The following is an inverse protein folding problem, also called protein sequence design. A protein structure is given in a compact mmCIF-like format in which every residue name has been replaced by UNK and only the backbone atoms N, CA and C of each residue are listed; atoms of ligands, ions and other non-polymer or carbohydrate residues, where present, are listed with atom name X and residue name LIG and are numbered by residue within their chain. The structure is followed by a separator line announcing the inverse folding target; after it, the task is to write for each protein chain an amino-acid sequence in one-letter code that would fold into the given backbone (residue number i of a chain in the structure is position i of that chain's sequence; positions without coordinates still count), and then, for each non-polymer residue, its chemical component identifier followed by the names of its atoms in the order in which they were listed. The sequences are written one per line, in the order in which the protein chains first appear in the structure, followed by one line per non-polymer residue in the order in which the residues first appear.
data_IF_807744349752
#
_entry.id   IF_807744349752
#
_cell.length_a   1.000
_cell.length_b   1.000
_cell.length_c   1.000
_cell.angle_alpha   90.00
_cell.angle_beta   90.00
_cell.angle_gamma   90.00
#
_symmetry.space_group_name_H-M   'P 1'
#
loop_
_entity.id
_entity.type
_entity.pdbx_description
1 polymer ?
#
# COMPACT_ATOMS: atom_id res chain seq x y z
N UNK A 1 26.42 1.96 22.72
CA UNK A 1 25.99 2.80 22.04
C UNK A 1 24.64 1.64 21.73
N UNK A 2 23.56 1.70 22.52
CA UNK A 2 22.47 0.80 22.22
C UNK A 2 21.61 1.64 20.86
N UNK A 3 21.80 1.21 19.86
CA UNK A 3 20.92 1.88 18.73
C UNK A 3 19.49 1.35 18.91
N UNK A 4 18.59 2.21 19.39
CA UNK A 4 17.42 2.09 19.26
C UNK A 4 16.80 1.61 18.33
N UNK A 5 16.26 0.29 18.32
CA UNK A 5 15.41 -0.37 17.33
C UNK A 5 14.55 1.06 17.02
N UNK A 6 14.48 1.82 15.36
CA UNK A 6 13.52 2.54 14.54
C UNK A 6 12.03 1.66 14.35
N UNK A 7 11.38 1.91 15.84
CA UNK A 7 10.13 1.49 15.79
C UNK A 7 9.10 2.38 14.34
N UNK A 8 8.49 1.07 13.60
CA UNK A 8 7.66 2.00 12.98
C UNK A 8 7.05 3.02 13.17
N UNK A 9 6.29 3.09 14.51
CA UNK A 9 5.89 4.57 14.60
C UNK A 9 7.02 5.80 14.67
N UNK A 10 7.95 5.38 15.10
CA UNK A 10 9.51 6.35 14.74
C UNK A 10 9.37 6.96 13.61
N UNK A 11 10.22 5.67 12.47
CA UNK A 11 9.78 6.06 11.11
C UNK A 11 8.25 6.70 10.81
N UNK A 12 7.33 6.69 10.92
CA UNK A 12 6.23 7.42 10.87
C UNK A 12 6.45 8.93 11.13
N UNK A 13 6.61 8.86 12.55
CA UNK A 13 6.47 10.44 13.22
C UNK A 13 7.70 11.21 11.95
N UNK A 14 8.64 10.27 11.66
CA UNK A 14 9.50 11.52 11.19
C UNK A 14 8.71 11.69 9.42
N UNK A 15 7.91 11.61 9.04
CA UNK A 15 7.26 11.73 7.74
C UNK A 15 6.71 13.31 7.63
N UNK A 16 6.61 13.94 9.22
CA UNK A 16 6.28 14.97 9.45
C UNK A 16 7.32 16.29 8.83
N UNK A 17 8.47 15.90 8.82
CA UNK A 17 9.30 16.65 8.05
C UNK A 17 9.83 16.02 7.04
N UNK A 18 9.50 15.14 6.67
CA UNK A 18 10.13 14.56 4.75
C UNK A 18 9.24 15.18 3.99
N UNK A 19 10.06 15.59 2.65
CA UNK A 19 9.11 15.79 1.80
C UNK A 19 8.38 14.73 1.17
N UNK A 20 7.07 14.80 0.99
CA UNK A 20 6.33 13.81 0.11
C UNK A 20 6.82 13.20 -0.68
N UNK A 21 6.98 11.76 -1.54
CA UNK A 21 7.33 11.22 -2.45
C UNK A 21 6.03 11.25 -3.63
N UNK A 22 6.60 11.14 -4.92
CA UNK A 22 5.51 11.54 -5.98
C UNK A 22 4.61 10.26 -6.26
N UNK A 23 3.42 10.26 -6.30
CA UNK A 23 2.66 9.03 -6.28
C UNK A 23 2.24 8.98 -7.72
N UNK A 24 2.66 7.61 -8.40
CA UNK A 24 2.33 7.29 -9.69
C UNK A 24 0.51 7.02 -9.82
N UNK A 25 0.36 7.76 -11.03
CA UNK A 25 -1.45 7.35 -11.23
C UNK A 25 -0.72 6.80 -12.46
N UNK A 26 -2.50 5.50 -12.83
CA UNK A 26 -2.36 4.49 -13.84
C UNK A 26 -2.71 5.00 -15.19
N UNK A 27 -2.11 4.85 -16.09
CA UNK A 27 -1.67 3.70 -16.17
C UNK A 27 -0.02 3.26 -16.66
N UNK A 28 0.56 3.83 -15.53
CA UNK A 28 2.13 3.91 -15.16
C UNK A 28 2.58 2.23 -14.91
N UNK A 29 3.19 1.72 -16.12
CA UNK A 29 3.81 0.54 -15.96
C UNK A 29 4.67 0.19 -15.01
N UNK A 30 5.10 0.50 -14.00
CA UNK A 30 5.58 0.39 -12.86
C UNK A 30 4.16 -0.60 -11.91
N UNK A 31 3.14 -0.01 -11.86
CA UNK A 31 2.17 -0.13 -10.97
C UNK A 31 1.34 -1.47 -11.40
N UNK A 32 1.42 -2.21 -12.63
CA UNK A 32 1.66 -3.89 -13.70
C UNK A 32 2.71 -4.81 -13.60
N UNK A 33 3.58 -4.65 -13.00
CA UNK A 33 4.73 -5.28 -13.00
C UNK A 33 4.75 -6.23 -11.54
N UNK A 34 4.99 -7.46 -10.87
CA UNK A 34 5.34 -8.10 -9.99
C UNK A 34 6.60 -7.57 -8.98
N UNK A 35 6.74 -7.20 -8.27
CA UNK A 35 7.41 -6.76 -7.68
C UNK A 35 8.95 -8.02 -7.27
N UNK A 36 9.89 -7.63 -6.77
CA UNK A 36 10.76 -8.39 -6.64
C UNK A 36 11.11 -8.11 -4.97
N UNK A 37 11.16 -9.63 -4.47
CA UNK A 37 11.71 -9.64 -2.78
C UNK A 37 12.87 -8.80 -2.24
N UNK A 38 12.49 -7.87 -1.16
CA UNK A 38 13.38 -6.67 -0.54
C UNK A 38 14.61 -7.70 -0.33
N UNK A 39 15.90 -7.58 -0.08
CA UNK A 39 16.99 -8.78 0.23
C UNK A 39 17.81 -7.36 1.83
N UNK A 40 18.80 -8.02 2.20
CA UNK A 40 19.38 -7.22 3.25
C UNK A 40 19.61 -5.75 2.74
N UNK A 41 20.18 -6.08 1.63
CA UNK A 41 21.24 -4.85 1.10
C UNK A 41 20.38 -3.32 0.51
N UNK A 42 18.85 -4.02 0.37
CA UNK A 42 17.81 -3.05 -0.10
C UNK A 42 17.30 -2.06 1.16
N UNK A 43 17.85 -2.52 2.58
CA UNK A 43 17.34 -2.10 3.90
C UNK A 43 17.60 -1.18 4.23
N UNK A 44 19.03 -0.07 3.85
CA UNK A 44 19.43 0.80 4.18
C UNK A 44 18.67 1.93 3.06
N UNK A 45 18.17 1.73 2.06
CA UNK A 45 17.98 2.77 1.16
C UNK A 45 16.51 2.81 1.69
N UNK A 46 15.37 1.81 2.05
CA UNK A 46 14.31 1.52 2.14
C UNK A 46 13.91 2.37 3.27
N UNK A 47 14.82 1.89 4.59
CA UNK A 47 14.77 3.30 5.33
C UNK A 47 15.24 4.61 5.47
N UNK A 48 15.82 5.11 4.52
CA UNK A 48 15.97 6.18 4.09
C UNK A 48 14.84 6.89 3.42
N UNK A 49 14.16 5.65 3.00
CA UNK A 49 13.06 6.90 2.09
C UNK A 49 11.38 6.63 2.94
N UNK A 50 11.19 5.43 3.81
CA UNK A 50 10.12 4.96 4.52
C UNK A 50 9.42 6.82 5.19
N UNK A 51 10.17 7.41 5.75
CA UNK A 51 9.76 8.76 6.17
C UNK A 51 8.86 9.96 4.92
N UNK A 52 9.40 9.90 3.55
CA UNK A 52 8.92 10.43 2.79
C UNK A 52 7.76 9.65 1.77
N UNK A 53 7.78 8.04 1.89
CA UNK A 53 6.54 7.65 1.42
C UNK A 53 5.27 7.76 2.81
N UNK A 54 5.49 7.81 4.35
CA UNK A 54 4.71 7.97 5.09
C UNK A 54 4.02 9.52 4.70
N UNK A 55 4.68 10.85 4.36
CA UNK A 55 4.58 11.88 4.25
C UNK A 55 3.72 11.73 2.96
N UNK A 56 3.45 11.30 2.18
CA UNK A 56 3.04 10.98 0.72
C UNK A 56 1.81 10.20 1.20
N UNK A 57 1.59 9.37 1.89
CA UNK A 57 0.56 8.62 2.16
C UNK A 57 -0.27 9.49 3.04
N UNK A 58 -0.05 10.32 4.24
CA UNK A 58 -0.69 11.13 4.72
C UNK A 58 -1.31 12.18 3.96
N UNK A 59 -0.71 13.38 3.14
CA UNK A 59 -1.03 13.99 2.65
C UNK A 59 -2.09 13.63 1.51
N UNK A 60 -2.01 12.83 1.22
CA UNK A 60 -3.17 12.44 0.14
C UNK A 60 -4.19 11.55 0.80
N UNK A 61 -4.28 11.48 2.01
CA UNK A 61 -5.36 11.18 3.13
C UNK A 61 -5.17 9.61 2.77
N UNK A 62 -4.41 8.90 2.76
CA UNK A 62 -4.28 7.14 2.31
C UNK A 62 -4.33 6.74 4.08
N UNK A 63 -4.47 5.13 3.71
CA UNK A 63 -4.56 4.38 4.48
C UNK A 63 -3.46 3.47 4.54
N UNK A 64 -3.17 3.11 3.15
CA UNK A 64 -2.07 2.08 2.87
C UNK A 64 -1.01 2.99 1.75
N UNK A 65 0.01 2.49 0.71
CA UNK A 65 0.92 2.78 -0.21
C UNK A 65 1.84 1.78 0.14
N UNK A 66 1.90 1.30 -1.30
CA UNK A 66 2.76 -0.08 -1.64
C UNK A 66 4.41 0.80 -2.43
N UNK A 67 5.21 0.12 -2.71
CA UNK A 67 5.94 0.62 -3.38
C UNK A 67 6.22 0.92 -4.67
N UNK A 68 5.72 0.36 -5.30
CA UNK A 68 5.52 0.78 -6.76
C UNK A 68 4.59 2.06 -7.21
N UNK A 69 3.98 2.53 -6.52
CA UNK A 69 3.38 3.14 -6.21
C UNK A 69 3.80 4.87 -6.49
N UNK A 70 5.11 4.44 -5.49
CA UNK A 70 6.29 5.43 -5.73
C UNK A 70 7.18 5.17 -6.37
N UNK A 71 7.00 4.14 -7.63
CA UNK A 71 8.35 4.25 -8.13
C UNK A 71 9.10 2.75 -8.58
N UNK A 72 9.21 2.12 -7.20
CA UNK A 72 10.10 1.07 -6.78
C UNK A 72 9.36 -0.16 -6.72
N UNK A 73 10.00 -1.03 -7.52
CA UNK A 73 10.01 -2.55 -7.96
C UNK A 73 10.33 -3.34 -6.95
N UNK A 74 9.74 -2.97 -5.70
CA UNK A 74 10.25 -3.78 -4.48
C UNK A 74 8.63 -4.32 -3.57
N UNK A 75 9.16 -5.13 -3.36
CA UNK A 75 8.48 -6.08 -2.08
C UNK A 75 7.99 -5.37 -0.79
N UNK A 76 7.42 -4.32 -0.77
CA UNK A 76 6.81 -3.56 0.53
C UNK A 76 5.81 -2.68 0.30
N UNK A 77 5.00 -2.14 1.83
CA UNK A 77 3.94 -1.63 1.81
C UNK A 77 3.95 -1.04 3.15
N UNK A 78 3.15 0.23 3.11
CA UNK A 78 3.05 0.56 4.38
C UNK A 78 1.23 0.27 4.45
N UNK A 79 1.07 0.10 5.80
CA UNK A 79 -0.27 0.42 6.33
C UNK A 79 -0.32 1.42 7.48
N UNK A 80 -1.54 2.26 7.62
CA UNK A 80 -1.66 3.16 8.72
C UNK A 80 -3.42 3.51 8.70
N UNK A 81 -4.21 2.93 9.63
CA UNK A 81 -5.78 3.11 9.71
C UNK A 81 -5.56 4.05 10.51
N UNK A 82 -4.83 4.39 11.58
CA UNK A 82 -4.77 5.72 12.61
C UNK A 82 -5.26 6.52 12.34
N UNK A 83 -6.35 8.00 12.84
CA UNK A 83 -6.03 9.12 12.96
C UNK A 83 -4.70 9.75 13.71
N UNK A 84 -4.78 10.66 13.14
CA UNK A 84 -3.36 11.80 13.26
C UNK A 84 -2.67 11.33 15.30
N UNK A 85 -4.04 11.61 16.23
CA UNK A 85 -3.15 10.95 17.28
C UNK A 85 -3.30 9.55 17.66
N UNK A 86 -3.71 8.69 17.14
CA UNK A 86 -3.89 7.09 17.48
C UNK A 86 -2.99 6.47 15.82
N UNK A 87 -2.14 6.44 15.50
CA UNK A 87 -1.48 6.40 14.42
C UNK A 87 -0.97 4.69 14.75
N UNK A 88 -1.23 3.90 14.47
CA UNK A 88 -0.52 2.46 14.26
C UNK A 88 0.24 2.24 12.98
N UNK A 89 1.27 2.76 12.69
CA UNK A 89 1.78 2.46 11.13
C UNK A 89 2.34 0.96 11.69
N UNK A 90 2.46 -0.06 10.11
CA UNK A 90 2.88 -1.14 10.20
C UNK A 90 3.71 -1.08 8.36
N UNK A 91 4.77 -1.62 8.96
CA UNK A 91 5.78 -1.71 7.50
C UNK A 91 6.29 -2.94 7.30
N UNK A 92 5.51 -3.25 6.12
CA UNK A 92 5.56 -5.18 5.69
C UNK A 92 6.68 -4.92 4.42
N UNK A 93 7.40 -5.76 4.74
CA UNK A 93 8.69 -6.34 4.24
C UNK A 93 8.54 -7.79 3.83
N UNK A 94 8.30 -7.92 2.34
CA UNK A 94 8.02 -8.90 1.80
C UNK A 94 6.97 -9.86 2.35
N UNK A 95 5.64 -9.16 2.30
CA UNK A 95 4.52 -9.34 3.11
C UNK A 95 4.16 -10.50 2.07
N UNK A 96 3.27 -11.55 2.58
CA UNK A 96 2.63 -12.87 2.18
C UNK A 96 1.16 -12.92 2.93
N UNK A 97 -0.07 -13.20 2.03
CA UNK A 97 -1.20 -13.60 3.02
C UNK A 97 -1.25 -15.20 2.67
N UNK A 98 -0.94 -15.97 3.92
CA UNK A 98 -0.66 -17.42 3.88
C UNK A 98 -2.01 -17.99 4.87
N UNK A 99 -2.99 -17.65 4.97
CA UNK A 99 -4.43 -17.95 5.20
C UNK A 99 -5.22 -16.95 4.86
N UNK A 100 -6.48 -17.18 4.50
CA UNK A 100 -7.89 -16.94 4.38
C UNK A 100 -8.83 -17.49 4.66
N UNK A 101 -9.97 -16.41 4.97
CA UNK A 101 -11.47 -17.56 5.27
C UNK A 101 -12.54 -17.18 4.33
N UNK A 102 -12.99 -18.79 4.37
CA UNK A 102 -14.29 -18.85 3.39
C UNK A 102 -15.25 -17.47 3.19
N UNK A 103 -15.36 -16.76 4.33
CA UNK A 103 -15.92 -15.83 4.40
C UNK A 103 -15.93 -14.50 4.02
N UNK A 104 -16.42 -13.80 2.70
CA UNK A 104 -16.25 -12.88 1.82
C UNK A 104 -17.04 -11.02 2.28
N UNK A 105 -16.45 -10.30 2.26
CA UNK A 105 -17.21 -9.37 2.42
C UNK A 105 -16.66 -8.23 1.39
N UNK A 106 -17.58 -7.17 1.33
CA UNK A 106 -17.94 -6.16 -0.07
C UNK A 106 -17.42 -5.22 0.81
N UNK A 107 -16.60 -4.35 0.07
CA UNK A 107 -16.28 -2.61 0.87
C UNK A 107 -15.92 -1.94 -0.30
N UNK A 108 -16.20 -0.63 -0.17
CA UNK A 108 -15.69 0.22 -1.13
C UNK A 108 -14.02 0.62 -0.85
N UNK A 109 -13.26 0.30 -1.87
CA UNK A 109 -12.13 0.73 -2.23
C UNK A 109 -12.19 1.75 -2.95
N UNK A 110 -10.57 2.50 -2.64
CA UNK A 110 -10.45 3.73 -3.61
C UNK A 110 -9.11 3.08 -3.70
N UNK A 111 -7.61 3.77 -4.41
CA UNK A 111 -6.24 3.77 -4.55
C UNK A 111 -6.20 4.86 -4.65
N UNK A 112 -4.90 5.31 -4.28
CA UNK A 112 -3.76 6.81 -4.70
C UNK A 112 -3.85 6.82 -5.69
N UNK A 113 -3.11 5.82 -6.47
CA UNK A 113 -3.13 5.79 -7.92
C UNK A 113 -3.79 5.25 -9.05
N UNK A 114 -5.13 5.61 -8.39
CA UNK A 114 -6.66 5.79 -9.26
C UNK A 114 -7.62 6.73 -8.41
N UNK A 115 -6.72 8.37 -8.44
CA UNK A 115 -7.38 8.98 -7.83
C UNK A 115 -9.34 9.60 -7.87
N UNK A 116 -10.04 9.52 -6.81
CA UNK A 116 -11.09 10.19 -7.57
C UNK A 116 -11.85 8.92 -7.80
N UNK A 117 -11.29 7.65 -8.29
CA UNK A 117 -12.36 6.41 -8.49
C UNK A 117 -12.53 5.69 -7.19
N UNK A 118 -13.61 5.07 -7.21
CA UNK A 118 -14.09 3.90 -6.51
C UNK A 118 -14.92 2.88 -6.87
N UNK A 119 -15.11 1.99 -6.02
CA UNK A 119 -15.77 0.55 -6.27
C UNK A 119 -15.68 -0.65 -4.91
N UNK A 120 -16.62 -1.01 -5.15
CA UNK A 120 -16.93 -2.00 -4.26
C UNK A 120 -16.33 -3.62 -4.78
N UNK A 121 -15.45 -3.80 -3.83
CA UNK A 121 -14.11 -5.22 -4.41
C UNK A 121 -14.92 -6.35 -3.02
N UNK A 122 -14.72 -7.37 -3.43
CA UNK A 122 -15.49 -8.49 -2.85
C UNK A 122 -13.79 -8.96 -2.09
N UNK A 123 -13.54 -9.41 -0.84
CA UNK A 123 -12.27 -10.01 -0.67
C UNK A 123 -12.81 -10.90 0.65
N UNK A 124 -11.98 -11.94 0.84
CA UNK A 124 -11.88 -12.63 2.35
C UNK A 124 -11.79 -11.48 3.60
N UNK A 125 -12.63 -12.27 4.53
CA UNK A 125 -12.94 -11.37 5.31
C UNK A 125 -11.84 -11.11 6.55
N UNK A 126 -11.36 -11.88 6.62
CA UNK A 126 -10.06 -12.40 7.55
C UNK A 126 -9.11 -12.72 6.94
N UNK A 127 -7.83 -12.92 7.31
CA UNK A 127 -6.72 -12.82 6.42
C UNK A 127 -5.90 -13.25 7.66
N UNK A 128 -4.69 -14.11 7.34
CA UNK A 128 -3.66 -14.23 8.07
C UNK A 128 -2.10 -13.69 6.98
N UNK A 129 -1.20 -12.57 7.91
CA UNK A 129 -0.08 -11.81 6.93
C UNK A 129 0.62 -12.00 7.86
N UNK A 130 1.53 -12.47 6.98
CA UNK A 130 3.34 -12.94 7.26
C UNK A 130 4.17 -11.78 6.61
N UNK A 131 5.52 -11.10 7.36
CA UNK A 131 6.17 -9.96 6.73
C UNK A 131 7.03 -9.91 7.98
N UNK A 132 8.30 -9.10 7.12
CA UNK A 132 9.12 -8.92 7.70
C UNK A 132 9.10 -7.08 8.04
N UNK A 133 9.12 -6.99 9.87
CA UNK A 133 9.51 -5.78 10.28
C UNK A 133 10.61 -5.10 9.29
N UNK A 134 10.89 -3.98 9.92
CA UNK A 134 12.31 -2.68 9.23
C UNK A 134 13.75 -3.87 10.00
N UNK A 135 13.64 -4.45 11.06
CA UNK A 135 14.86 -4.78 11.79
C UNK A 135 15.01 -6.48 11.21
N UNK A 136 14.14 -6.95 10.59
CA UNK A 136 14.12 -8.06 9.52
C UNK A 136 13.26 -9.62 10.52
N UNK A 137 12.90 -9.11 11.83
CA UNK A 137 11.81 -10.03 12.47
C UNK A 137 11.05 -10.63 11.56
N UNK A 138 10.47 -12.24 11.59
CA UNK A 138 8.87 -12.42 10.78
C UNK A 138 8.37 -11.89 11.70
N UNK A 139 7.20 -11.43 11.25
CA UNK A 139 6.02 -10.88 12.05
C UNK A 139 4.98 -11.82 11.40
N UNK A 140 3.35 -12.13 12.14
CA UNK A 140 2.52 -12.61 11.53
C UNK A 140 1.21 -12.29 12.33
N UNK A 141 0.14 -11.55 11.82
CA UNK A 141 -0.79 -11.64 12.38
C UNK A 141 -2.40 -12.14 11.56
N UNK A 142 -3.21 -12.06 12.62
CA UNK A 142 -4.84 -12.34 11.88
C UNK A 142 -5.43 -11.48 11.89
N UNK A 143 -5.57 -10.87 10.77
CA UNK A 143 -6.54 -9.33 10.26
C UNK A 143 -8.08 -9.79 9.72
N UNK A 144 -8.61 -8.82 10.04
CA UNK A 144 -10.21 -8.62 9.75
C UNK A 144 -10.14 -7.30 9.89
N UNK A 145 -11.99 -7.19 8.56
CA UNK A 145 -12.57 -5.73 8.70
C UNK A 145 -11.78 -4.90 7.78
N UNK A 146 -11.65 -3.02 8.21
CA UNK A 146 -10.40 -2.73 6.92
C UNK A 146 -9.22 -2.66 7.17
N UNK A 147 -8.44 -3.34 8.44
CA UNK A 147 -7.19 -3.79 8.31
C UNK A 147 -6.91 -4.73 7.01
N UNK A 148 -7.59 -5.87 7.48
CA UNK A 148 -7.59 -6.64 6.12
C UNK A 148 -7.97 -6.31 5.10
N UNK A 149 -8.26 -5.53 4.57
CA UNK A 149 -9.25 -5.11 3.42
C UNK A 149 -7.54 -4.14 2.81
N UNK A 150 -6.97 -3.52 3.59
CA UNK A 150 -5.96 -2.61 3.42
C UNK A 150 -4.78 -3.15 2.96
N UNK A 151 -4.49 -4.33 3.57
CA UNK A 151 -3.27 -5.42 3.62
C UNK A 151 -3.17 -5.94 2.34
N UNK A 152 -4.72 -6.52 2.21
CA UNK A 152 -5.19 -7.32 1.08
C UNK A 152 -4.78 -6.30 -0.58
N UNK A 153 -5.25 -5.38 0.00
CA UNK A 153 -5.26 -4.11 -0.83
C UNK A 153 -3.37 -3.62 -1.88
N UNK A 154 -2.85 -3.86 -0.52
CA UNK A 154 -1.35 -3.10 -0.71
C UNK A 154 -0.47 -4.33 -1.41
N UNK A 155 -1.04 -5.71 -1.05
CA UNK A 155 -0.32 -7.01 -1.32
C UNK A 155 -0.31 -7.18 -3.12
N UNK A 156 -1.44 -6.80 -3.15
CA UNK A 156 -2.06 -6.89 -4.54
C UNK A 156 -1.15 -5.84 -5.46
N UNK A 157 -1.16 -4.50 -5.04
CA UNK A 157 0.28 -3.80 -5.75
C UNK A 157 1.84 -4.36 -6.09
N UNK A 158 1.80 -5.35 -5.27
CA UNK A 158 3.14 -5.99 -5.00
C UNK A 158 2.95 -7.15 -6.23
N UNK A 159 1.87 -7.64 -6.38
CA UNK A 159 1.29 -8.70 -7.64
C UNK A 159 1.18 -8.06 -9.16
N UNK A 160 1.22 -6.34 -8.73
CA UNK A 160 1.22 -5.89 -10.12
C UNK A 160 -0.47 -5.91 -10.23
N UNK A 161 -1.33 -5.80 -9.45
CA UNK A 161 -2.78 -6.08 -9.23
C UNK A 161 -3.32 -4.92 -8.93
N UNK A 162 -4.76 -4.01 -9.58
CA UNK A 162 -5.01 -3.38 -8.77
C UNK A 162 -6.73 -3.78 -8.71
N UNK A 163 -7.30 -2.72 -7.81
CA UNK A 163 -8.62 -2.89 -6.89
C UNK A 163 -9.96 -3.08 -8.23
N UNK A 164 -9.72 -2.30 -9.33
CA UNK A 164 -10.39 -2.57 -10.37
C UNK A 164 -9.97 -3.73 -11.23
N UNK A 165 -9.52 -4.49 -10.85
CA UNK A 165 -8.95 -6.04 -11.67
C UNK A 165 -9.55 -7.07 -10.91
N UNK A 166 -10.34 -6.60 -9.77
CA UNK A 166 -11.75 -7.61 -9.17
C UNK A 166 -13.06 -7.21 -9.45
N UNK A 167 -12.95 -6.35 -10.44
CA UNK A 167 -14.16 -5.75 -10.80
C UNK A 167 -15.10 -6.71 -12.49
N UNK A 168 -16.03 -6.55 -12.65
CA UNK A 168 -16.54 -6.90 -14.28
C UNK A 168 -15.47 -5.94 -14.97
N UNK A 169 -15.09 -6.83 -16.46
CA UNK A 169 -14.21 -5.77 -17.39
C UNK A 169 -15.17 -4.92 -17.68
N UNK A 170 -16.71 -4.49 -17.56
CA UNK A 170 -17.45 -3.27 -17.58
C UNK A 170 -17.03 -2.52 -16.56
N UNK A 171 -17.03 -2.57 -15.80
CA UNK A 171 -16.63 -1.28 -14.52
C UNK A 171 -15.77 -1.11 -14.82
N UNK A 172 -14.84 -1.79 -14.79
CA UNK A 172 -13.26 -1.67 -14.71
C UNK A 172 -12.80 -1.00 -16.04
N UNK A 173 -13.54 -1.04 -17.23
CA UNK A 173 -12.89 -0.29 -18.16
C UNK A 173 -13.89 1.54 -18.12
N UNK A 174 -14.99 1.32 -17.74
CA UNK A 174 -15.44 2.67 -17.19
C UNK A 174 -14.38 3.35 -16.47
N UNK A 175 -14.11 2.88 -15.52
CA UNK A 175 -12.85 3.31 -14.39
C UNK A 175 -11.78 3.77 -14.93
N UNK A 176 -11.46 3.11 -15.82
CA UNK A 176 -10.31 3.28 -16.87
C UNK A 176 -9.93 4.72 -17.32
N UNK A 177 -11.53 4.59 -18.46
CA UNK A 177 -11.76 5.56 -19.51
C UNK A 177 -12.17 6.75 -18.61
N UNK A 178 -13.23 7.13 -17.16
CA UNK A 178 -13.05 8.21 -16.49
C UNK A 178 -11.58 8.94 -16.29
N UNK A 179 -10.57 7.73 -15.62
CA UNK A 179 -9.19 8.11 -15.01
C UNK A 179 -8.44 8.87 -16.24
N UNK A 180 -8.19 8.51 -17.19
CA UNK A 180 -7.68 9.03 -18.38
C UNK A 180 -7.96 9.79 -18.76
N UNK A 181 -9.48 10.58 -18.83
CA UNK A 181 -10.23 11.62 -19.41
C UNK A 181 -9.95 12.58 -18.29
N UNK A 182 -9.81 12.37 -17.36
CA UNK A 182 -9.11 13.50 -15.93
C UNK A 182 -7.88 14.04 -16.10
N UNK A 183 -7.36 13.09 -16.35
CA UNK A 183 -5.92 13.15 -16.78
C UNK A 183 -5.48 13.71 -17.57
N UNK A 184 -6.03 13.71 -18.83
CA UNK A 184 -5.99 14.62 -19.78
C UNK A 184 -6.91 16.32 -19.56
N UNK A 185 -7.53 15.90 -18.92
CA UNK A 185 -8.27 17.36 -18.66
C UNK A 185 -7.00 18.63 -17.60
N UNK A 186 -6.26 17.67 -16.46
CA UNK A 186 -4.91 18.39 -15.69
C UNK A 186 -4.09 18.34 -16.57
N UNK A 187 -3.89 18.02 -17.77
CA UNK A 187 -2.55 18.44 -18.57
C UNK A 187 -3.04 19.87 -19.41
N UNK A 188 -4.16 19.99 -19.81
CA UNK A 188 -4.51 20.84 -20.13
C UNK A 188 -4.88 22.13 -20.21
#
# INVERSE_FOLDING_TARGET
MTNAALTDAAIAAAAAEAAPMPILVAPHAVLRRKTREVKPEDMAEIRRILPSMFSAMYEAPGIGLAAPQVGLSLRFALVDLGEKDAREPIIMINPEVVAESETLAAREEGCLSLPNQYAEVTRPEQVRVQWRNVDGDLMEREVDGLLATCMQHEIDHLEGVLFVDHLSTLRRNMILRRLAKEQKMKRS
#
